data_IF_919798149539
#
_entry.id   IF_919798149539
#
_cell.length_a   1.000
_cell.length_b   1.000
_cell.length_c   1.000
_cell.angle_alpha   90.00
_cell.angle_beta   90.00
_cell.angle_gamma   90.00
#
_symmetry.space_group_name_H-M   'P 1'
#
loop_
_entity.id
_entity.type
_entity.pdbx_description
1 polymer ?
#
# COMPACT_ATOMS: atom_id res chain seq x y z
N UNK A 1 -29.49 -7.50 -66.84
CA UNK A 1 -28.77 -8.34 -65.66
C UNK A 1 -27.78 -7.19 -65.23
N UNK A 2 -27.54 -5.88 -65.51
CA UNK A 2 -26.54 -5.16 -65.03
C UNK A 2 -27.36 -4.35 -64.00
N UNK A 3 -28.45 -3.77 -64.10
CA UNK A 3 -29.42 -2.95 -62.96
C UNK A 3 -29.45 -3.90 -61.67
N UNK A 4 -29.51 -5.23 -61.73
CA UNK A 4 -30.13 -6.02 -60.22
C UNK A 4 -28.32 -6.06 -59.34
N UNK A 5 -27.39 -6.21 -60.28
CA UNK A 5 -26.15 -6.47 -59.44
C UNK A 5 -26.07 -5.10 -58.62
N UNK A 6 -26.22 -3.96 -59.17
CA UNK A 6 -26.10 -2.64 -58.46
C UNK A 6 -26.54 -2.36 -57.68
N UNK A 7 -28.11 -2.37 -57.22
CA UNK A 7 -29.00 -2.52 -56.52
C UNK A 7 -28.55 -3.46 -55.08
N UNK A 8 -28.06 -4.62 -55.48
CA UNK A 8 -27.69 -5.57 -54.42
C UNK A 8 -26.01 -4.93 -53.47
N UNK A 9 -24.97 -4.30 -54.07
CA UNK A 9 -24.08 -3.67 -53.66
C UNK A 9 -24.28 -2.70 -52.79
N UNK A 10 -25.21 -1.47 -53.45
CA UNK A 10 -26.07 -0.40 -52.71
C UNK A 10 -26.33 -0.90 -51.01
N UNK A 11 -27.18 -2.16 -51.59
CA UNK A 11 -27.80 -2.60 -50.18
C UNK A 11 -26.96 -3.43 -49.37
N UNK A 12 -25.93 -3.51 -49.88
CA UNK A 12 -24.73 -4.47 -48.95
C UNK A 12 -23.94 -3.60 -48.09
N UNK A 13 -23.52 -2.49 -48.63
CA UNK A 13 -23.17 -1.29 -48.71
C UNK A 13 -23.87 -0.20 -47.59
N UNK A 14 -25.01 0.03 -47.50
CA UNK A 14 -25.82 0.23 -46.39
C UNK A 14 -26.22 -0.32 -45.46
N UNK A 15 -26.47 -2.27 -45.32
CA UNK A 15 -26.12 -2.59 -44.45
C UNK A 15 -24.56 -2.68 -43.23
N UNK A 16 -23.15 -2.39 -44.27
CA UNK A 16 -22.20 -2.45 -43.53
C UNK A 16 -22.04 -1.29 -42.51
N UNK A 17 -22.76 -0.02 -42.94
CA UNK A 17 -22.70 1.08 -42.66
C UNK A 17 -23.87 1.08 -41.29
N UNK A 18 -24.79 0.54 -40.90
CA UNK A 18 -25.51 0.50 -40.21
C UNK A 18 -24.99 -0.60 -38.76
N UNK A 19 -24.06 -1.43 -39.02
CA UNK A 19 -23.22 -2.35 -38.37
C UNK A 19 -22.07 -1.26 -37.41
N UNK A 20 -21.86 0.09 -38.34
CA UNK A 20 -20.62 0.99 -38.12
C UNK A 20 -21.19 1.73 -36.99
N UNK A 21 -22.25 1.96 -36.83
CA UNK A 21 -23.07 2.56 -35.95
C UNK A 21 -23.59 2.32 -34.74
N UNK A 22 -23.00 1.21 -34.69
CA UNK A 22 -23.36 0.62 -33.16
C UNK A 22 -22.28 0.95 -32.13
N UNK A 23 -22.27 2.81 -31.94
CA UNK A 23 -21.34 2.74 -30.82
C UNK A 23 -22.17 1.98 -29.40
N UNK A 24 -21.13 0.97 -29.38
CA UNK A 24 -21.36 0.94 -27.90
C UNK A 24 -20.85 2.25 -27.13
N UNK A 25 -22.14 2.50 -26.75
CA UNK A 25 -22.18 3.61 -25.28
C UNK A 25 -21.47 2.36 -24.16
N UNK A 26 -20.16 2.76 -24.41
CA UNK A 26 -19.61 1.98 -23.14
C UNK A 26 -20.03 3.52 -21.95
N UNK A 27 -20.89 2.73 -21.54
CA UNK A 27 -21.05 3.39 -20.38
C UNK A 27 -19.43 3.37 -19.52
N UNK A 28 -19.03 4.83 -19.44
CA UNK A 28 -17.74 4.83 -18.30
C UNK A 28 -18.78 4.50 -17.51
N UNK A 29 -18.20 3.49 -16.67
CA UNK A 29 -18.18 3.16 -15.06
C UNK A 29 -18.39 4.88 -13.98
N UNK A 30 -18.56 5.12 -13.08
CA UNK A 30 -18.37 6.16 -12.26
C UNK A 30 -16.59 6.09 -12.35
N UNK A 31 -15.62 7.02 -12.72
CA UNK A 31 -14.34 7.04 -12.29
C UNK A 31 -14.54 6.96 -11.02
N UNK A 32 -13.90 6.67 -10.54
CA UNK A 32 -13.92 6.52 -8.51
C UNK A 32 -12.59 6.86 -9.27
N UNK A 33 -12.55 8.21 -8.95
CA UNK A 33 -11.21 9.31 -8.89
C UNK A 33 -10.95 9.07 -7.45
N UNK A 34 -10.08 7.62 -7.12
CA UNK A 34 -9.62 7.75 -5.46
C UNK A 34 -8.50 8.43 -5.73
N UNK A 35 -8.81 10.09 -5.21
CA UNK A 35 -8.15 11.16 -4.65
C UNK A 35 -7.31 10.95 -3.77
N UNK A 36 -5.86 10.06 -3.85
CA UNK A 36 -4.90 10.01 -2.84
C UNK A 36 -4.80 11.67 -2.89
N UNK A 37 -4.47 11.81 -1.45
CA UNK A 37 -4.20 13.69 -1.24
C UNK A 37 -2.91 13.87 -1.51
N UNK A 38 -2.67 15.38 -1.99
CA UNK A 38 -1.19 15.70 -2.56
C UNK A 38 -0.88 16.30 -1.11
N UNK A 39 -1.39 16.13 0.00
CA UNK A 39 -0.67 16.28 1.60
C UNK A 39 -1.82 15.67 2.72
N UNK A 40 -0.99 15.10 3.62
CA UNK A 40 -1.92 15.03 4.61
C UNK A 40 -1.17 15.01 6.03
N UNK A 41 -1.76 15.46 7.01
CA UNK A 41 -1.22 15.64 7.95
C UNK A 41 -0.62 14.08 9.21
N UNK A 42 0.73 14.28 9.29
CA UNK A 42 0.91 12.79 9.95
C UNK A 42 2.09 12.92 11.46
N UNK A 43 1.14 12.01 12.09
CA UNK A 43 1.65 12.35 13.79
C UNK A 43 2.03 11.37 14.02
N UNK A 44 3.30 10.88 15.56
CA UNK A 44 3.68 10.00 16.14
C UNK A 44 2.68 9.71 17.31
N UNK A 45 2.13 8.37 17.12
CA UNK A 45 1.67 8.02 19.06
C UNK A 45 2.74 9.02 20.16
N UNK A 46 2.25 9.30 21.02
CA UNK A 46 3.03 9.52 22.36
C UNK A 46 3.63 8.10 22.98
N UNK A 47 3.69 7.10 22.68
CA UNK A 47 4.35 6.04 23.79
C UNK A 47 4.96 5.08 22.28
N UNK A 48 6.18 4.65 22.98
CA UNK A 48 6.18 3.40 22.30
C UNK A 48 6.44 2.22 22.30
N UNK A 49 4.96 1.59 21.00
CA UNK A 49 4.18 0.59 21.47
C UNK A 49 5.20 -1.20 20.88
N UNK A 50 6.51 -0.96 21.10
CA UNK A 50 7.32 -2.07 21.64
C UNK A 50 8.71 -2.03 21.30
N UNK A 51 9.44 -3.03 22.10
CA UNK A 51 11.08 -2.71 21.56
C UNK A 51 11.52 -3.91 21.27
N UNK A 52 12.29 -4.14 20.19
CA UNK A 52 12.88 -5.95 20.17
C UNK A 52 14.48 -5.08 20.06
N UNK A 53 15.33 -6.48 20.74
CA UNK A 53 16.45 -6.50 20.37
C UNK A 53 16.96 -6.67 18.64
N UNK A 54 18.11 -6.04 18.07
CA UNK A 54 18.62 -6.19 16.92
C UNK A 54 20.41 -6.43 17.25
N UNK A 55 20.76 -7.66 17.13
CA UNK A 55 22.39 -7.79 17.33
C UNK A 55 22.84 -7.56 18.75
N UNK A 56 23.25 -6.28 19.16
CA UNK A 56 23.89 -5.27 20.00
C UNK A 56 22.96 -3.86 20.22
N UNK A 57 22.37 -4.23 19.56
CA UNK A 57 21.76 -2.61 20.19
C UNK A 57 19.92 -2.78 20.02
N UNK A 58 18.91 -1.75 20.11
CA UNK A 58 17.74 -2.08 20.56
C UNK A 58 16.85 -1.12 19.37
N UNK A 59 15.76 -1.67 18.77
CA UNK A 59 14.76 -0.65 17.78
C UNK A 59 13.81 -1.09 18.65
N UNK A 60 12.94 0.54 18.98
CA UNK A 60 11.28 0.50 18.96
C UNK A 60 10.83 1.22 18.31
N UNK A 61 9.20 1.56 18.22
CA UNK A 61 8.65 1.99 17.45
C UNK A 61 7.24 2.20 17.85
N UNK A 62 7.00 3.87 17.20
CA UNK A 62 5.61 4.35 17.99
C UNK A 62 4.97 3.90 16.71
N UNK A 63 3.37 3.96 16.85
CA UNK A 63 2.62 4.36 15.93
C UNK A 63 2.15 5.38 15.57
N UNK A 64 1.98 5.33 13.82
CA UNK A 64 1.90 6.63 13.11
C UNK A 64 1.02 6.88 12.23
N UNK A 65 0.50 7.70 12.62
CA UNK A 65 -1.16 7.89 12.38
C UNK A 65 -1.42 9.00 11.36
N UNK A 66 -2.31 9.01 10.38
CA UNK A 66 -3.03 9.89 9.43
C UNK A 66 -3.84 10.22 8.97
N UNK A 67 -4.41 11.22 8.84
CA UNK A 67 -5.69 11.65 8.12
C UNK A 67 -6.37 10.54 6.77
N UNK A 68 -5.79 9.86 6.67
CA UNK A 68 -5.84 9.23 5.83
C UNK A 68 -5.51 7.34 5.64
N UNK A 69 -4.84 7.06 6.84
CA UNK A 69 -4.49 5.69 7.38
C UNK A 69 -3.53 5.74 8.20
N UNK A 70 -2.81 4.69 8.77
CA UNK A 70 -1.78 3.66 9.43
C UNK A 70 -0.35 4.07 8.71
N UNK A 71 0.80 4.78 8.93
CA UNK A 71 1.67 5.20 8.34
C UNK A 71 2.51 4.16 9.03
N UNK A 72 3.47 3.97 8.30
CA UNK A 72 5.03 3.34 9.02
C UNK A 72 6.27 3.79 8.57
N UNK A 73 7.56 3.82 9.26
CA UNK A 73 8.23 4.92 9.30
C UNK A 73 9.65 3.97 7.80
N UNK A 74 9.99 4.42 7.08
CA UNK A 74 10.57 4.08 6.10
C UNK A 74 12.77 4.02 6.37
N UNK A 75 12.71 4.85 7.50
CA UNK A 75 14.32 5.53 7.89
C UNK A 75 14.29 5.28 9.03
N UNK A 76 15.44 4.94 10.05
CA UNK A 76 15.44 4.53 11.50
C UNK A 76 16.33 5.62 11.76
N UNK A 77 17.03 6.44 11.05
CA UNK A 77 18.17 7.48 11.80
C UNK A 77 17.53 8.66 11.63
N UNK A 78 16.30 9.38 10.92
CA UNK A 78 15.68 10.23 11.13
C UNK A 78 14.30 10.69 11.93
N UNK A 79 14.21 11.89 12.56
CA UNK A 79 13.47 11.98 13.35
C UNK A 79 12.18 11.41 12.60
N UNK A 80 11.10 11.35 13.76
CA UNK A 80 9.69 11.10 13.89
C UNK A 80 8.88 12.09 13.67
N UNK A 81 7.84 11.82 12.56
CA UNK A 81 6.85 12.88 12.47
C UNK A 81 6.16 13.27 13.68
N UNK A 82 5.53 14.61 13.58
CA UNK A 82 5.51 15.46 14.78
C UNK A 82 3.76 16.42 14.11
N UNK A 83 3.48 16.36 13.76
CA UNK A 83 2.58 16.80 13.35
C UNK A 83 2.62 17.80 11.74
N UNK A 84 3.62 17.51 11.20
CA UNK A 84 3.88 18.28 9.89
C UNK A 84 2.70 17.49 9.00
N UNK A 85 2.66 18.83 8.20
CA UNK A 85 1.73 18.37 6.46
C UNK A 85 3.12 18.00 5.58
N UNK A 86 2.73 16.73 5.37
CA UNK A 86 3.76 15.76 4.05
C UNK A 86 2.88 16.30 2.72
N UNK A 87 3.78 15.95 1.60
CA UNK A 87 3.83 16.13 0.83
C UNK A 87 4.07 14.13 0.05
N UNK A 88 2.93 14.08 -1.13
CA UNK A 88 2.59 13.00 -1.71
C UNK A 88 4.09 13.04 -2.55
N UNK A 89 4.17 11.36 -2.42
CA UNK A 89 5.88 11.45 -3.41
C UNK A 89 5.74 10.83 -4.25
N UNK A 90 4.87 9.72 -3.74
CA UNK A 90 4.51 8.68 -5.21
C UNK A 90 4.06 7.03 -4.46
N UNK A 91 3.96 5.86 -5.24
CA UNK A 91 4.02 4.72 -4.82
C UNK A 91 5.31 4.37 -4.32
N UNK A 92 4.90 3.76 -2.78
CA UNK A 92 6.19 3.11 -2.21
C UNK A 92 6.51 2.05 -2.82
N UNK A 93 8.16 1.73 -2.76
CA UNK A 93 8.58 0.62 -3.59
C UNK A 93 8.02 -0.24 -3.34
N UNK A 94 7.87 -1.81 -4.67
CA UNK A 94 7.70 -3.01 -4.82
C UNK A 94 7.77 -3.68 -3.56
N UNK A 95 9.16 -3.58 -2.98
CA UNK A 95 9.23 -4.42 -1.65
C UNK A 95 8.39 -3.89 -1.17
N UNK A 96 8.61 -2.85 0.02
CA UNK A 96 7.31 -2.33 0.78
C UNK A 96 6.62 -2.36 0.54
N UNK A 97 5.37 -2.23 -0.80
CA UNK A 97 4.37 -3.14 -1.00
C UNK A 97 4.08 -4.15 -0.75
N UNK A 98 4.26 -5.16 -1.15
CA UNK A 98 5.04 -6.68 -0.52
C UNK A 98 5.01 -6.99 1.19
N UNK A 99 5.66 -6.19 1.62
CA UNK A 99 5.61 -6.36 3.09
C UNK A 99 4.42 -5.92 3.65
N UNK A 100 3.39 -4.64 3.14
CA UNK A 100 2.23 -3.94 3.55
C UNK A 100 0.98 -5.01 3.03
N UNK A 101 1.10 -5.66 1.99
CA UNK A 101 0.24 -7.13 1.38
C UNK A 101 0.30 -7.88 2.73
N UNK A 102 1.47 -8.49 3.07
CA UNK A 102 1.48 -9.20 4.00
C UNK A 102 1.08 -9.23 5.49
N UNK A 103 1.31 -7.69 5.66
CA UNK A 103 1.42 -7.07 6.88
C UNK A 103 0.00 -6.42 7.38
N UNK A 104 0.09 -5.60 8.59
CA UNK A 104 -1.44 -4.69 9.03
C UNK A 104 -1.11 -3.62 8.51
N UNK A 105 -2.65 -3.20 8.51
CA UNK A 105 -3.76 -3.67 7.83
C UNK A 105 -4.34 -4.33 7.47
N UNK A 106 -3.67 -4.28 6.35
CA UNK A 106 -4.09 -5.29 5.18
C UNK A 106 -4.28 -7.13 5.91
N UNK A 107 -3.56 -7.66 7.14
CA UNK A 107 -3.42 -8.42 7.46
C UNK A 107 -4.06 -8.46 8.72
N UNK A 108 -5.15 -9.13 9.33
CA UNK A 108 -5.22 -9.14 10.96
C UNK A 108 -4.16 -9.78 11.49
N UNK A 109 -4.52 -9.42 12.93
CA UNK A 109 -3.56 -9.46 14.05
C UNK A 109 -3.12 -11.35 13.67
N UNK A 110 -4.41 -12.13 13.66
CA UNK A 110 -4.22 -13.07 14.04
C UNK A 110 -3.89 -14.22 12.56
N UNK A 111 -4.75 -13.00 11.30
CA UNK A 111 -3.70 -13.73 10.09
C UNK A 111 -1.96 -13.67 9.76
N UNK A 112 -1.61 -13.11 10.72
CA UNK A 112 -0.12 -12.57 10.84
C UNK A 112 0.09 -13.36 11.47
N UNK A 113 -0.57 -14.09 13.22
CA UNK A 113 0.22 -15.00 13.87
C UNK A 113 0.16 -14.49 15.03
N UNK A 114 -0.26 -13.30 15.25
CA UNK A 114 0.34 -12.76 16.86
C UNK A 114 -1.01 -11.92 17.33
N UNK A 115 -1.10 -12.42 19.01
CA UNK A 115 -2.23 -11.70 19.84
C UNK A 115 -2.76 -10.33 19.52
N UNK A 116 -2.23 -9.67 19.05
CA UNK A 116 -3.24 -8.14 19.26
C UNK A 116 -2.56 -7.05 18.05
N UNK A 117 -2.87 -6.47 17.73
CA UNK A 117 -3.04 -5.14 16.42
C UNK A 117 -1.68 -4.40 16.82
N UNK A 118 -1.60 -3.79 18.09
CA UNK A 118 -0.21 -3.84 18.06
C UNK A 118 1.42 -4.02 18.31
N UNK A 119 0.90 -5.65 17.64
CA UNK A 119 2.13 -6.56 17.45
C UNK A 119 2.28 -6.60 16.17
N UNK A 120 0.86 -7.11 15.82
CA UNK A 120 1.02 -6.83 14.39
C UNK A 120 1.70 -5.99 13.32
N UNK A 121 1.28 -4.25 14.21
CA UNK A 121 1.72 -3.14 13.79
C UNK A 121 3.29 -3.39 13.66
N UNK A 122 3.60 -3.53 14.94
CA UNK A 122 5.34 -3.14 15.06
C UNK A 122 6.16 -4.71 14.46
N UNK A 123 5.65 -5.88 13.71
CA UNK A 123 5.89 -6.89 13.42
C UNK A 123 5.90 -6.36 11.76
N UNK A 124 5.20 -5.32 11.55
CA UNK A 124 5.28 -5.35 9.86
C UNK A 124 6.06 -3.86 9.82
N UNK A 125 6.30 -2.85 10.92
CA UNK A 125 7.14 -2.08 11.35
C UNK A 125 8.65 -2.67 10.80
N UNK A 126 9.10 -3.99 11.55
CA UNK A 126 10.42 -4.27 11.82
C UNK A 126 10.72 -4.96 9.99
N UNK A 127 9.30 -5.72 9.65
CA UNK A 127 10.05 -6.13 8.12
C UNK A 127 9.63 -5.06 7.17
N UNK A 128 9.40 -4.00 7.28
CA UNK A 128 9.76 -3.15 6.41
C UNK A 128 10.93 -2.67 6.84
N UNK A 129 11.38 -2.07 8.28
CA UNK A 129 13.21 -2.17 7.89
C UNK A 129 14.09 -2.79 7.57
N UNK A 130 13.77 -4.36 7.65
CA UNK A 130 14.34 -5.06 6.67
C UNK A 130 14.27 -4.58 5.10
N UNK A 131 13.47 -4.13 4.64
CA UNK A 131 13.91 -3.70 3.25
C UNK A 131 14.46 -2.69 3.56
N UNK A 132 14.64 -1.60 4.36
CA UNK A 132 14.96 -0.67 3.96
C UNK A 132 16.35 0.38 4.87
N UNK A 133 16.40 -0.55 5.56
CA UNK A 133 17.80 -0.67 6.15
C UNK A 133 18.82 -1.62 5.80
N UNK A 134 18.24 -2.67 5.19
CA UNK A 134 18.75 -4.35 4.88
C UNK A 134 18.65 -4.77 6.36
N UNK A 135 18.29 -4.58 7.53
CA UNK A 135 17.98 -5.52 8.60
C UNK A 135 17.67 -7.11 7.77
N UNK A 136 18.33 -8.10 8.61
CA UNK A 136 17.89 -9.29 8.77
C UNK A 136 16.82 -9.56 9.35
N UNK A 137 15.94 -10.56 9.32
CA UNK A 137 14.68 -11.06 10.23
C UNK A 137 15.12 -11.90 11.09
N UNK A 138 16.70 -12.85 10.69
CA UNK A 138 16.66 -13.76 11.77
C UNK A 138 17.77 -13.24 12.52
N UNK A 139 18.21 -11.50 13.01
CA UNK A 139 18.94 -11.61 13.64
C UNK A 139 17.70 -10.35 14.84
N UNK A 140 16.78 -10.71 14.98
CA UNK A 140 15.73 -10.37 16.09
C UNK A 140 16.10 -10.99 17.07
N UNK A 141 16.05 -10.56 17.88
CA UNK A 141 16.06 -11.40 19.69
C UNK A 141 14.64 -10.73 20.59
N UNK A 142 13.51 -11.45 20.95
CA UNK A 142 12.88 -11.35 21.84
C UNK A 142 12.76 -13.06 22.03
N UNK A 143 12.08 -12.62 23.67
CA UNK A 143 11.26 -13.68 24.63
C UNK A 143 10.05 -13.97 23.77
N UNK A 144 9.29 -13.18 22.81
CA UNK A 144 7.83 -12.82 22.18
C UNK A 144 8.50 -14.14 20.81
N UNK A 145 8.12 -15.16 20.85
CA UNK A 145 8.62 -16.06 19.94
C UNK A 145 7.48 -16.02 18.57
N UNK A 146 5.87 -15.47 18.96
CA UNK A 146 4.83 -15.17 17.73
C UNK A 146 5.69 -14.18 16.98
N UNK A 147 6.13 -12.89 17.61
CA UNK A 147 6.43 -11.89 17.27
C UNK A 147 7.45 -12.17 16.55
N UNK A 148 8.83 -12.52 16.52
CA UNK A 148 9.85 -12.98 15.98
C UNK A 148 9.17 -14.11 14.63
N UNK A 149 8.55 -14.59 14.58
CA UNK A 149 7.77 -16.11 13.25
C UNK A 149 7.47 -14.62 12.65
N UNK A 150 5.97 -13.78 12.86
CA UNK A 150 5.78 -12.98 12.74
C UNK A 150 6.72 -12.02 11.56
N UNK A 151 7.46 -11.53 12.18
CA UNK A 151 8.32 -10.73 11.29
C UNK A 151 9.07 -11.91 10.05
N UNK A 152 9.55 -12.68 10.57
CA UNK A 152 10.42 -13.68 9.33
C UNK A 152 8.97 -13.52 8.21
N UNK A 153 7.78 -13.74 8.19
CA UNK A 153 6.68 -14.53 7.66
C UNK A 153 6.35 -13.47 6.75
N UNK A 154 6.37 -12.37 7.28
CA UNK A 154 5.65 -11.07 6.39
C UNK A 154 6.94 -10.97 5.91
N UNK A 155 8.08 -10.54 6.02
CA UNK A 155 9.39 -10.35 5.09
C UNK A 155 9.27 -11.52 4.19
N UNK A 156 9.79 -12.60 4.49
CA UNK A 156 9.53 -13.51 3.77
C UNK A 156 8.89 -13.80 2.35
N UNK A 157 7.26 -13.62 3.26
CA UNK A 157 5.81 -13.54 2.07
C UNK A 157 6.05 -12.21 1.51
N UNK A 158 6.21 -10.79 1.71
CA UNK A 158 6.60 -10.18 1.30
C UNK A 158 7.11 -9.68 -0.23
N UNK A 159 8.51 -9.93 0.17
CA UNK A 159 9.51 -10.16 -0.57
C UNK A 159 9.16 -11.22 -1.88
N UNK A 160 8.08 -11.76 -2.08
CA UNK A 160 7.60 -12.95 -3.29
C UNK A 160 6.37 -12.43 -3.31
N UNK A 161 6.22 -11.15 -2.92
CA UNK A 161 4.58 -10.91 -3.35
C UNK A 161 4.85 -10.21 -4.66
N UNK A 162 3.65 -10.68 -5.84
CA UNK A 162 3.47 -10.26 -7.15
C UNK A 162 2.37 -9.60 -7.55
N UNK A 163 1.77 -9.68 -6.29
CA UNK A 163 -0.30 -9.14 -6.52
C UNK A 163 0.37 -7.12 -7.32
N UNK A 164 -0.96 -6.68 -7.91
CA UNK A 164 -0.65 -5.20 -7.97
C UNK A 164 -1.87 -4.77 -7.08
N UNK A 165 -2.92 -5.43 -6.27
CA UNK A 165 -4.26 -4.84 -5.72
C UNK A 165 -3.73 -4.18 -4.75
N UNK A 166 -2.78 -3.83 -3.92
CA UNK A 166 -2.00 -2.93 -3.49
C UNK A 166 -1.45 -1.50 -3.90
N UNK A 167 -1.42 -1.81 -5.18
CA UNK A 167 -0.53 -0.38 -5.92
C UNK A 167 -1.15 0.77 -5.65
N UNK A 168 -2.33 0.90 -5.10
CA UNK A 168 -2.80 2.38 -4.78
C UNK A 168 -3.51 2.76 -3.31
N UNK A 169 -2.95 1.87 -2.75
CA UNK A 169 -2.80 2.01 -1.20
C UNK A 169 -2.04 2.28 -0.48
N UNK A 170 -0.77 1.92 -0.93
CA UNK A 170 0.61 2.18 -0.53
C UNK A 170 1.04 3.35 -0.62
N UNK A 171 1.19 4.45 -0.12
CA UNK A 171 1.75 5.88 -1.03
C UNK A 171 2.64 6.00 0.07
N UNK A 172 3.73 6.74 -0.34
CA UNK A 172 5.20 6.80 0.26
C UNK A 172 4.62 9.39 0.17
N UNK A 173 5.03 9.62 1.50
CA UNK A 173 4.86 10.92 1.76
C UNK A 173 6.14 11.25 2.45
N UNK A 174 6.49 12.34 2.31
CA UNK A 174 7.61 13.15 2.47
C UNK A 174 7.42 14.80 2.93
N UNK A 175 8.53 15.36 4.01
CA UNK A 175 8.44 16.37 4.51
C UNK A 175 9.80 17.43 4.54
N UNK A 176 10.82 16.42 4.78
CA UNK A 176 12.43 17.00 4.77
C UNK A 176 12.82 15.99 5.27
N UNK A 177 14.60 16.58 4.91
CA UNK A 177 15.83 15.41 4.81
C UNK A 177 15.54 15.23 5.95
N UNK A 178 15.58 15.64 7.23
CA UNK A 178 15.65 15.74 8.69
C UNK A 178 14.73 14.81 9.43
N UNK A 179 13.14 14.80 8.60
CA UNK A 179 12.63 13.57 9.43
C UNK A 179 11.39 12.42 8.23
N UNK A 180 11.62 10.91 8.64
CA UNK A 180 11.29 10.27 8.34
C UNK A 180 10.61 10.36 7.36
N UNK A 181 10.54 9.67 5.99
CA UNK A 181 9.58 9.46 5.42
C UNK A 181 8.41 8.31 5.37
N UNK A 182 7.44 8.47 4.78
CA UNK A 182 6.44 7.76 5.86
C UNK A 182 6.10 7.00 4.51
N UNK A 183 5.43 5.56 4.76
CA UNK A 183 4.61 4.79 3.73
C UNK A 183 3.38 4.81 4.39
N UNK A 184 2.01 5.04 3.78
CA UNK A 184 0.68 4.99 4.73
C UNK A 184 -0.05 3.99 3.59
N UNK A 185 -0.58 3.47 4.30
CA UNK A 185 -1.62 2.33 3.89
C UNK A 185 -2.70 3.23 3.77
N UNK A 186 -3.26 3.64 2.65
CA UNK A 186 -4.54 4.44 2.22
C UNK A 186 -5.59 3.17 2.67
N UNK A 187 -6.94 3.44 3.61
CA UNK A 187 -8.09 2.80 3.58
C UNK A 187 -8.88 3.18 2.76
N UNK A 188 -9.50 3.09 1.36
CA UNK A 188 -10.04 2.93 0.66
C UNK A 188 -11.20 2.62 0.59
N UNK A 189 -11.82 1.97 1.71
CA UNK A 189 -13.24 1.51 2.13
C UNK A 189 -14.13 2.49 2.75
N UNK A 190 -13.62 3.76 2.70
CA UNK A 190 -15.00 4.99 3.07
C UNK A 190 -14.91 5.62 1.60
N UNK A 191 -13.97 5.82 1.14
CA UNK A 191 -14.01 6.51 -0.25
C UNK A 191 -14.85 6.06 -1.45
N UNK A 192 -15.46 4.85 -0.84
CA UNK A 192 -15.86 3.73 -2.24
C UNK A 192 -18.02 4.38 -1.68
N UNK A 193 -18.10 4.67 -1.24
CA UNK A 193 -19.55 4.91 -0.31
C UNK A 193 -20.44 5.97 -0.24
N UNK A 194 -19.66 6.97 -0.72
CA UNK A 194 -19.72 8.46 -0.89
C UNK A 194 -19.95 9.01 -2.51
#
# INVERSE_FOLDING_TARGET
MKSLRNNIFIVLFILLISIINLTTNVMAGPTVKSSIPNHTTIDVGNEVINTIGYENFYLYASRIDSEVGSGYCLEVEKDYPSGQNFEFVGKAARQVVGIMAEGYPNKTAAEIGVTTDVNAYFATQMAIWCVTEGYSPDKFKSKDKELLQAIKNIYKKGMQYTGNDLDHVAMEYYYSDSVQRIVVYINNRDSLLN
#
